data_IF_014862926317
#
_entry.id   IF_014862926317
#
_cell.length_a   1.000
_cell.length_b   1.000
_cell.length_c   1.000
_cell.angle_alpha   90.00
_cell.angle_beta   90.00
_cell.angle_gamma   90.00
#
_symmetry.space_group_name_H-M   'P 1'
#
loop_
_entity.id
_entity.type
_entity.pdbx_description
1 polymer ?
#
# COMPACT_ATOMS: atom_id res chain seq x y z
N UNK A 1 -0.36 -16.49 -45.37
CA UNK A 1 -1.79 -16.69 -44.75
C UNK A 1 -2.08 -14.94 -43.96
N UNK A 2 -3.20 -14.14 -44.52
CA UNK A 2 -3.34 -12.89 -43.56
C UNK A 2 -4.17 -13.31 -43.00
N UNK A 3 -3.47 -13.26 -41.53
CA UNK A 3 -3.98 -13.25 -40.13
C UNK A 3 -5.00 -11.93 -39.93
N UNK A 4 -6.13 -12.32 -39.36
CA UNK A 4 -7.18 -11.43 -38.84
C UNK A 4 -6.20 -10.78 -37.93
N UNK A 5 -6.10 -9.57 -37.68
CA UNK A 5 -5.71 -8.92 -36.13
C UNK A 5 -6.90 -8.67 -35.19
N UNK A 6 -6.48 -9.73 -33.82
CA UNK A 6 -7.65 -9.57 -32.52
C UNK A 6 -6.96 -8.43 -31.70
N UNK A 7 -7.82 -7.24 -31.73
CA UNK A 7 -7.61 -6.21 -30.84
C UNK A 7 -7.87 -7.18 -29.13
N UNK A 8 -7.11 -6.56 -27.90
CA UNK A 8 -7.41 -7.39 -26.76
C UNK A 8 -7.30 -5.82 -25.86
N UNK A 9 -8.51 -6.14 -25.45
CA UNK A 9 -8.81 -4.42 -24.83
C UNK A 9 -8.73 -4.97 -23.37
N UNK A 10 -7.26 -4.11 -22.78
CA UNK A 10 -7.33 -4.54 -21.68
C UNK A 10 -8.49 -4.27 -20.24
N UNK A 11 -8.92 -4.81 -19.19
CA UNK A 11 -9.56 -4.53 -17.92
C UNK A 11 -8.92 -4.98 -16.70
N UNK A 12 -8.88 -4.10 -15.96
CA UNK A 12 -8.33 -4.21 -13.97
C UNK A 12 -9.00 -5.30 -14.02
N UNK A 13 -8.42 -6.21 -13.14
CA UNK A 13 -8.87 -7.57 -12.74
C UNK A 13 -9.80 -6.81 -11.32
N UNK A 14 -10.99 -7.17 -11.24
CA UNK A 14 -12.03 -6.92 -10.23
C UNK A 14 -11.38 -7.80 -8.75
N UNK A 15 -10.35 -8.09 -8.46
CA UNK A 15 -9.91 -9.00 -7.38
C UNK A 15 -10.54 -8.03 -6.06
N UNK A 16 -10.68 -8.88 -5.15
CA UNK A 16 -10.67 -8.47 -3.66
C UNK A 16 -9.66 -8.95 -2.61
N UNK A 17 -9.23 -7.89 -2.28
CA UNK A 17 -7.88 -8.88 -1.53
C UNK A 17 -8.21 -8.08 -0.01
N UNK A 18 -7.26 -8.50 1.09
CA UNK A 18 -7.86 -7.41 2.42
C UNK A 18 -6.24 -6.36 2.36
N UNK A 19 -6.46 -5.36 2.67
CA UNK A 19 -5.56 -4.23 3.43
C UNK A 19 -4.15 -4.44 3.24
N UNK A 20 -3.43 -4.21 2.14
CA UNK A 20 -1.60 -4.46 2.20
C UNK A 20 -0.81 -3.23 3.13
N UNK A 21 -1.11 -3.53 4.53
CA UNK A 21 -0.66 -2.21 5.25
C UNK A 21 0.88 -1.79 5.51
N UNK A 22 2.02 -3.13 4.96
CA UNK A 22 3.57 -3.02 4.34
C UNK A 22 3.22 -2.85 2.80
N UNK A 23 2.77 -2.89 2.18
CA UNK A 23 2.68 -2.37 0.47
C UNK A 23 3.56 -1.02 0.59
N UNK A 24 5.14 -1.03 -0.37
CA UNK A 24 5.07 0.33 -1.08
C UNK A 24 4.63 -0.25 -2.77
N UNK A 25 3.78 0.91 -2.40
CA UNK A 25 2.82 0.68 -3.79
C UNK A 25 4.09 1.20 -5.31
N UNK A 26 4.63 2.68 -4.98
CA UNK A 26 5.61 2.82 -5.93
C UNK A 26 6.77 1.46 -6.33
N UNK A 27 7.68 0.83 -5.41
CA UNK A 27 8.29 0.01 -5.50
C UNK A 27 7.93 -1.29 -6.10
N UNK A 28 6.64 -2.26 -5.59
CA UNK A 28 5.60 -2.87 -6.09
C UNK A 28 5.39 -3.01 -6.74
N UNK A 29 4.48 -2.24 -7.16
CA UNK A 29 3.65 -2.09 -8.45
C UNK A 29 3.98 -1.27 -9.38
N UNK A 30 4.82 -0.51 -9.43
CA UNK A 30 5.22 0.14 -10.37
C UNK A 30 7.06 -0.18 -10.39
N UNK A 31 7.44 -0.97 -9.92
CA UNK A 31 8.94 -1.27 -9.91
C UNK A 31 9.65 -0.21 -10.02
N UNK A 32 9.14 1.04 -9.51
CA UNK A 32 10.08 2.11 -9.04
C UNK A 32 11.29 2.04 -7.85
N UNK A 33 12.36 2.11 -8.48
CA UNK A 33 13.94 1.56 -7.12
C UNK A 33 14.34 2.36 -7.22
N UNK A 34 15.45 2.71 -6.20
CA UNK A 34 16.44 3.63 -5.66
C UNK A 34 17.59 3.01 -5.83
N UNK A 35 17.63 1.99 -6.68
CA UNK A 35 18.69 1.21 -7.40
C UNK A 35 19.58 0.12 -5.92
N UNK A 36 20.45 -0.61 -6.51
CA UNK A 36 20.20 -1.83 -5.70
C UNK A 36 20.99 -1.94 -3.85
N UNK A 37 21.80 -0.69 -3.61
CA UNK A 37 22.50 -0.11 -2.65
C UNK A 37 21.63 0.04 -1.46
N UNK A 38 20.43 1.11 -2.59
CA UNK A 38 19.87 1.95 -1.43
C UNK A 38 18.57 1.50 -0.93
N UNK A 39 18.15 0.75 -1.90
CA UNK A 39 16.45 -0.02 -1.74
C UNK A 39 15.82 -0.51 -0.49
N UNK A 40 16.95 -1.87 0.05
CA UNK A 40 16.76 -2.57 1.10
C UNK A 40 16.40 -1.54 2.22
N UNK A 41 17.45 -0.37 2.53
CA UNK A 41 17.61 0.35 3.59
C UNK A 41 15.94 1.56 3.54
N UNK A 42 15.55 1.79 2.37
CA UNK A 42 14.18 2.40 2.18
C UNK A 42 12.92 0.97 2.34
N UNK A 43 13.26 0.17 1.73
CA UNK A 43 12.11 -0.93 1.97
C UNK A 43 12.27 -1.56 3.62
N UNK A 44 13.50 -1.52 4.44
CA UNK A 44 13.40 -1.67 5.54
C UNK A 44 13.01 -0.63 6.43
N UNK A 45 13.08 0.52 6.12
CA UNK A 45 12.65 1.84 6.77
C UNK A 45 10.86 1.77 6.62
N UNK A 46 10.62 1.92 5.55
CA UNK A 46 9.07 1.42 5.58
C UNK A 46 8.25 0.42 5.84
N UNK A 47 8.93 -1.01 6.19
CA UNK A 47 8.39 -1.82 6.69
C UNK A 47 8.48 -1.43 8.70
N UNK A 48 9.42 -0.87 9.24
CA UNK A 48 10.13 -0.84 10.44
C UNK A 48 8.96 0.45 11.05
N UNK A 49 8.92 1.27 10.44
CA UNK A 49 8.48 3.02 10.64
C UNK A 49 6.48 2.32 10.47
N UNK A 50 6.06 1.34 9.63
CA UNK A 50 5.43 1.13 9.37
C UNK A 50 4.74 0.30 10.73
N UNK A 51 5.19 -1.18 11.21
CA UNK A 51 5.12 -1.58 12.71
C UNK A 51 4.55 -0.38 13.55
N UNK A 52 4.58 0.60 14.24
CA UNK A 52 4.27 1.19 15.33
C UNK A 52 2.70 2.08 14.64
N UNK A 53 3.07 2.33 13.62
CA UNK A 53 2.15 2.68 12.76
C UNK A 53 0.43 2.31 12.51
N UNK A 54 1.29 0.90 12.70
CA UNK A 54 -0.08 -0.25 12.29
C UNK A 54 -1.14 -0.36 12.71
N UNK A 55 -1.88 0.10 13.78
CA UNK A 55 -2.69 0.91 14.62
C UNK A 55 -3.65 1.76 13.67
N UNK A 56 -2.88 2.97 13.33
CA UNK A 56 -3.37 3.51 12.68
C UNK A 56 -3.82 3.31 11.09
N UNK A 57 -2.85 2.50 10.22
CA UNK A 57 -3.50 2.32 9.49
C UNK A 57 -4.76 0.62 9.30
N UNK A 58 -5.24 0.29 9.93
CA UNK A 58 -6.21 -0.44 10.69
C UNK A 58 -7.20 0.43 10.92
N UNK A 59 -7.20 1.59 11.86
CA UNK A 59 -8.19 2.26 11.68
C UNK A 59 -8.61 3.60 10.58
N UNK A 60 -7.60 3.11 9.79
CA UNK A 60 -8.03 3.76 7.84
C UNK A 60 -8.61 3.15 7.70
N UNK A 61 -8.54 1.88 7.63
CA UNK A 61 -8.68 0.75 6.41
C UNK A 61 -8.96 -0.27 7.17
N UNK A 62 -9.77 -0.68 7.70
CA UNK A 62 -10.48 -1.52 8.59
C UNK A 62 -10.26 -3.39 7.98
N UNK A 63 -9.15 -4.47 8.69
CA UNK A 63 -8.70 -5.68 8.47
C UNK A 63 -9.69 -6.44 7.69
N UNK A 64 -10.85 -6.37 7.44
CA UNK A 64 -11.63 -6.75 6.88
C UNK A 64 -12.49 -6.35 5.79
N UNK A 65 -11.77 -5.24 5.63
CA UNK A 65 -12.80 -4.41 4.39
C UNK A 65 -12.06 -4.75 2.95
N UNK A 66 -12.51 -4.68 1.90
CA UNK A 66 -12.41 -5.72 1.04
C UNK A 66 -11.75 -4.22 -0.27
N UNK A 67 -10.83 -4.19 -0.65
CA UNK A 67 -9.64 -3.67 -1.36
C UNK A 67 -9.55 -4.05 -2.31
N UNK A 68 -9.49 -3.38 -3.73
CA UNK A 68 -9.67 -3.67 -5.06
C UNK A 68 -8.18 -2.99 -5.38
N UNK A 69 -7.72 -2.98 -6.90
CA UNK A 69 -6.28 -2.49 -7.78
C UNK A 69 -6.95 -1.94 -8.86
N UNK A 70 -8.48 -1.72 -8.35
CA UNK A 70 -8.97 -0.35 -9.10
C UNK A 70 -8.43 0.75 -8.88
N UNK A 71 -8.23 1.38 -9.80
CA UNK A 71 -7.45 3.15 -9.84
C UNK A 71 -6.44 3.47 -9.86
N UNK A 72 -5.25 2.01 -9.93
CA UNK A 72 -3.99 1.48 -10.30
C UNK A 72 -3.41 1.99 -11.81
N UNK A 73 -2.39 2.12 -12.03
CA UNK A 73 -2.11 1.81 -13.08
C UNK A 73 -1.98 0.84 -14.10
N UNK A 74 -2.01 0.93 -15.10
CA UNK A 74 -2.33 -0.81 -15.99
C UNK A 74 -0.68 -1.47 -15.80
N UNK A 75 -0.53 -2.07 -15.92
CA UNK A 75 0.95 -3.42 -15.93
C UNK A 75 1.42 -3.08 -17.36
N UNK A 76 2.29 -2.58 -17.47
CA UNK A 76 3.26 -1.64 -18.18
C UNK A 76 3.14 -0.61 -18.77
N UNK A 77 2.23 0.39 -18.09
CA UNK A 77 2.26 1.64 -18.51
C UNK A 77 3.42 2.27 -17.49
N UNK A 78 3.47 3.27 -18.28
CA UNK A 78 4.80 4.62 -17.67
C UNK A 78 3.78 5.11 -15.73
N UNK A 79 4.22 4.37 -15.20
CA UNK A 79 3.53 5.80 -13.65
C UNK A 79 4.45 6.53 -13.64
N UNK A 80 4.22 7.83 -13.06
CA UNK A 80 4.63 8.55 -12.56
C UNK A 80 5.53 8.75 -11.12
N UNK A 81 6.17 9.24 -10.61
CA UNK A 81 6.48 9.67 -9.16
C UNK A 81 5.28 10.42 -8.58
N UNK A 82 4.44 9.53 -7.71
CA UNK A 82 3.76 10.32 -7.30
C UNK A 82 4.16 10.50 -5.52
N UNK A 83 3.69 11.29 -4.76
CA UNK A 83 3.73 11.66 -3.38
C UNK A 83 2.03 11.04 -2.62
N UNK A 84 1.91 10.09 -1.91
CA UNK A 84 0.96 9.33 -1.39
C UNK A 84 0.47 10.95 -0.66
N UNK A 85 -0.66 11.43 -0.27
CA UNK A 85 -1.56 12.03 0.78
C UNK A 85 -1.39 11.70 1.90
N UNK A 86 -0.93 12.34 2.63
CA UNK A 86 -1.12 12.26 4.34
C UNK A 86 -2.51 11.89 4.45
N UNK A 87 -3.00 10.84 5.10
CA UNK A 87 -4.72 10.75 5.42
C UNK A 87 -4.73 10.99 6.67
N UNK A 88 -5.29 12.15 6.78
CA UNK A 88 -6.37 12.33 8.58
C UNK A 88 -7.33 12.20 9.00
N UNK A 89 -7.48 10.81 9.62
CA UNK A 89 -8.61 11.03 10.17
C UNK A 89 -8.97 10.56 11.52
N UNK A 90 -9.69 10.92 12.47
CA UNK A 90 -9.47 11.27 13.81
C UNK A 90 -10.14 9.36 14.66
N UNK A 91 -10.59 8.61 13.63
CA UNK A 91 -10.54 7.66 13.90
C UNK A 91 -9.66 6.57 14.11
N UNK A 92 -8.45 6.76 13.16
CA UNK A 92 -7.34 6.08 12.74
C UNK A 92 -6.67 6.90 14.16
N UNK A 93 -6.54 8.04 14.39
CA UNK A 93 -5.72 8.82 15.50
C UNK A 93 -6.64 8.09 16.54
N UNK A 94 -7.80 8.30 16.90
CA UNK A 94 -7.75 7.50 18.22
C UNK A 94 -7.72 6.27 18.46
N UNK A 95 -7.54 5.04 17.72
CA UNK A 95 -7.30 3.46 17.56
C UNK A 95 -5.50 3.39 17.61
N UNK A 96 -5.08 4.50 16.87
CA UNK A 96 -3.39 4.55 17.46
C UNK A 96 -2.90 4.56 19.23
N UNK A 97 -3.73 6.01 19.45
CA UNK A 97 -3.97 6.33 20.50
C UNK A 97 -4.18 5.51 22.03
N UNK A 98 -4.97 4.78 21.33
CA UNK A 98 -5.26 3.83 22.22
C UNK A 98 -4.38 2.48 22.04
N UNK A 99 -4.23 1.90 21.01
CA UNK A 99 -3.14 1.29 21.14
C UNK A 99 -1.41 1.59 22.07
N UNK A 100 -1.36 2.63 21.40
CA UNK A 100 -0.13 3.21 22.02
C UNK A 100 -0.19 3.25 23.62
N UNK A 101 -1.36 3.90 24.57
CA UNK A 101 -1.30 4.14 25.55
C UNK A 101 -1.51 2.36 26.45
N UNK A 102 -2.20 1.23 25.18
CA UNK A 102 -2.54 0.69 26.24
C UNK A 102 -1.07 -0.50 26.35
N UNK A 103 -0.73 -0.47 25.03
CA UNK A 103 0.99 -0.88 25.45
C UNK A 103 1.77 -0.44 26.35
N UNK A 104 1.54 0.73 26.60
CA UNK A 104 2.37 1.54 27.66
C UNK A 104 1.94 1.16 28.82
N UNK A 105 0.86 0.89 29.16
CA UNK A 105 0.50 0.35 30.63
C UNK A 105 0.83 -0.92 30.63
N UNK A 106 0.52 -1.94 29.28
CA UNK A 106 0.98 -2.98 29.76
C UNK A 106 1.83 -3.45 30.03
N UNK A 107 3.20 -2.74 29.25
CA UNK A 107 4.68 -3.35 29.00
C UNK A 107 5.47 -2.97 30.32
N UNK A 108 5.58 -3.07 31.28
CA UNK A 108 6.54 -3.23 32.23
C UNK A 108 7.48 -1.81 32.15
#
# INVERSE_FOLDING_TARGET
RPWCGTTFAWKASGLCHKPLYFEDVHLERYGHSHGPYIQPIISGAHFFLSVPILPYKMGLYPPNECMYTLGYYRPGSCAPYLLDPLPISIRAALAQGGVATGVAYLLP
#
